data_IF_219291864999
#
_entry.id   IF_219291864999
#
_cell.length_a   1.000
_cell.length_b   1.000
_cell.length_c   1.000
_cell.angle_alpha   90.00
_cell.angle_beta   90.00
_cell.angle_gamma   90.00
#
_symmetry.space_group_name_H-M   'P 1'
#
loop_
_entity.id
_entity.type
_entity.pdbx_description
1 polymer ?
#
# COMPACT_ATOMS: atom_id res chain seq x y z
N UNK A 1 -8.48 5.81 -26.63
CA UNK A 1 -9.57 5.81 -25.47
C UNK A 1 -8.49 5.30 -24.51
N UNK A 2 -7.64 4.38 -24.81
CA UNK A 2 -6.65 3.93 -23.55
C UNK A 2 -5.42 5.20 -22.68
N UNK A 3 -5.13 6.17 -23.54
CA UNK A 3 -4.21 7.09 -22.80
C UNK A 3 -5.44 7.71 -21.51
N UNK A 4 -6.56 8.40 -21.77
CA UNK A 4 -7.47 8.85 -20.90
C UNK A 4 -7.63 7.67 -19.91
N UNK A 5 -8.07 6.65 -20.07
CA UNK A 5 -8.04 5.27 -19.05
C UNK A 5 -6.45 4.99 -18.26
N UNK A 6 -5.39 5.61 -18.34
CA UNK A 6 -4.57 5.12 -18.23
C UNK A 6 -3.81 7.01 -16.90
N UNK A 7 -4.29 7.79 -17.59
CA UNK A 7 -4.19 8.89 -16.54
C UNK A 7 -5.71 8.46 -15.72
N UNK A 8 -6.35 8.05 -15.74
CA UNK A 8 -7.40 8.55 -14.51
C UNK A 8 -7.55 6.86 -13.14
N UNK A 9 -6.69 6.37 -13.87
CA UNK A 9 -6.10 5.12 -12.94
C UNK A 9 -4.94 5.46 -12.36
N UNK A 10 -4.16 6.24 -12.75
CA UNK A 10 -3.01 6.73 -11.88
C UNK A 10 -3.22 7.66 -11.02
N UNK A 11 -4.39 8.84 -11.14
CA UNK A 11 -5.19 9.68 -10.54
C UNK A 11 -5.53 9.09 -9.11
N UNK A 12 -6.51 7.74 -9.88
CA UNK A 12 -7.10 6.85 -8.50
C UNK A 12 -6.02 6.72 -7.69
N UNK A 13 -5.16 5.66 -8.21
CA UNK A 13 -3.95 5.00 -7.71
C UNK A 13 -3.13 5.99 -6.23
N UNK A 14 -2.83 7.08 -6.47
CA UNK A 14 -2.15 8.72 -5.90
C UNK A 14 -2.98 8.82 -4.98
N UNK A 15 -4.34 9.15 -5.21
CA UNK A 15 -5.71 9.50 -4.33
C UNK A 15 -5.82 8.32 -3.14
N UNK A 16 -5.87 7.01 -3.68
CA UNK A 16 -6.03 5.97 -2.81
C UNK A 16 -5.33 5.41 -1.73
N UNK A 17 -3.78 5.54 -2.40
CA UNK A 17 -2.65 5.53 -2.08
C UNK A 17 -2.26 6.78 -0.33
N UNK A 18 -2.52 7.60 -0.95
CA UNK A 18 -2.40 9.02 0.28
C UNK A 18 -3.48 8.92 1.49
N UNK A 19 -4.64 7.97 1.17
CA UNK A 19 -5.79 7.84 2.15
C UNK A 19 -5.45 7.21 2.73
N UNK A 20 -4.54 5.93 2.51
CA UNK A 20 -4.17 4.79 2.89
C UNK A 20 -2.81 5.05 3.99
N UNK A 21 -1.66 6.10 3.36
CA UNK A 21 -0.97 6.50 4.27
C UNK A 21 -1.55 7.26 5.61
N UNK A 22 -2.48 8.05 5.14
CA UNK A 22 -3.32 8.94 6.31
C UNK A 22 -3.43 8.41 7.35
N UNK A 23 -4.26 6.98 6.43
CA UNK A 23 -4.72 6.21 7.74
C UNK A 23 -3.87 5.53 8.63
N UNK A 24 -2.58 5.03 8.17
CA UNK A 24 -1.46 4.77 9.33
C UNK A 24 -0.52 5.81 9.66
N UNK A 25 -0.56 6.90 9.24
CA UNK A 25 -0.23 7.74 10.07
C UNK A 25 -0.95 8.27 11.47
N UNK A 26 -2.44 8.15 11.19
CA UNK A 26 -3.78 8.93 12.33
C UNK A 26 -3.49 7.25 13.20
N UNK A 27 -3.05 6.17 12.78
CA UNK A 27 -2.95 4.91 13.65
C UNK A 27 -2.01 5.36 15.32
N UNK A 28 -3.13 4.78 16.47
CA UNK A 28 -2.05 5.29 18.04
C UNK A 28 -0.69 4.55 17.61
N UNK A 29 -0.76 3.10 17.56
CA UNK A 29 0.79 2.81 17.55
C UNK A 29 1.48 2.86 16.58
N UNK A 30 1.33 3.77 15.50
CA UNK A 30 2.54 4.32 14.81
C UNK A 30 2.86 5.22 14.70
N UNK A 31 1.82 6.25 15.58
CA UNK A 31 2.30 7.84 16.23
C UNK A 31 2.74 7.49 17.66
N UNK A 32 3.11 6.52 17.70
CA UNK A 32 4.02 6.14 19.07
C UNK A 32 5.14 7.01 18.85
N UNK A 33 6.17 7.20 19.91
CA UNK A 33 7.37 7.42 20.10
C UNK A 33 8.07 6.24 19.82
N UNK A 34 7.89 4.68 19.90
CA UNK A 34 7.94 3.64 19.48
C UNK A 34 7.03 3.29 19.06
N UNK A 35 6.40 3.32 17.73
CA UNK A 35 5.82 2.07 16.77
C UNK A 35 6.10 1.00 16.91
N UNK A 36 4.73 0.27 16.66
CA UNK A 36 4.99 -1.42 16.68
C UNK A 36 5.82 -1.84 15.51
N UNK A 37 6.46 -2.99 15.73
CA UNK A 37 7.52 -3.14 14.37
C UNK A 37 6.64 -3.63 13.41
N UNK A 38 5.28 -4.60 13.22
CA UNK A 38 4.59 -5.12 12.50
C UNK A 38 3.70 -3.88 11.38
N UNK A 39 3.51 -2.93 12.70
CA UNK A 39 3.00 -1.60 12.22
C UNK A 39 3.74 -1.12 10.82
N UNK A 40 5.04 -0.42 11.48
CA UNK A 40 5.94 0.02 11.22
C UNK A 40 6.13 -0.38 9.90
N UNK A 41 6.76 -1.71 9.51
CA UNK A 41 7.16 -2.29 8.67
C UNK A 41 6.20 -2.35 7.42
N UNK A 42 4.87 -2.14 7.96
CA UNK A 42 4.01 -2.35 6.54
C UNK A 42 3.78 -0.69 6.51
N UNK A 43 3.47 0.55 6.62
CA UNK A 43 3.60 1.72 6.77
C UNK A 43 4.74 2.05 5.81
N UNK A 44 5.98 1.20 6.28
CA UNK A 44 7.10 1.71 5.49
C UNK A 44 6.96 0.78 3.97
N UNK A 45 6.26 0.04 4.05
CA UNK A 45 6.22 -0.73 2.69
C UNK A 45 5.07 0.16 1.58
N UNK A 46 3.99 0.97 2.37
CA UNK A 46 2.86 1.45 1.63
C UNK A 46 3.87 2.59 0.84
N UNK A 47 4.80 3.35 2.35
CA UNK A 47 5.55 4.43 1.29
C UNK A 47 6.14 4.25 0.41
N UNK A 48 6.82 3.28 0.45
CA UNK A 48 7.65 2.96 -0.25
C UNK A 48 7.00 2.74 -1.42
N UNK A 49 5.92 1.90 -1.90
CA UNK A 49 5.23 1.46 -2.97
C UNK A 49 4.70 2.93 -3.89
N UNK A 50 4.07 3.98 -2.48
CA UNK A 50 4.00 5.00 -3.20
C UNK A 50 4.93 5.58 -3.77
N UNK A 51 6.07 6.25 -3.10
CA UNK A 51 7.48 6.47 -3.89
C UNK A 51 7.92 5.87 -4.70
N UNK A 52 7.46 4.57 -5.22
CA UNK A 52 7.22 4.25 -6.81
C UNK A 52 6.84 4.65 -7.36
N UNK A 53 5.43 4.79 -6.82
CA UNK A 53 3.88 5.38 -8.07
C UNK A 53 4.67 6.84 -8.43
N UNK A 54 5.63 7.53 -7.91
CA UNK A 54 5.60 8.76 -8.07
C UNK A 54 6.43 9.12 -8.86
N UNK A 55 7.74 8.25 -9.25
CA UNK A 55 8.76 7.94 -9.68
C UNK A 55 8.31 7.76 -11.30
N UNK A 56 6.42 7.31 -11.55
CA UNK A 56 6.38 6.93 -12.60
C UNK A 56 6.22 8.10 -13.69
N UNK A 57 6.28 7.95 -14.59
CA UNK A 57 6.52 9.09 -16.22
C UNK A 57 4.77 8.89 -16.17
N UNK A 58 3.95 10.05 -15.68
CA UNK A 58 2.71 9.89 -16.86
C UNK A 58 2.58 9.82 -18.39
N UNK A 59 3.44 10.49 -18.62
CA UNK A 59 3.51 10.73 -20.40
C UNK A 59 3.84 9.27 -20.63
N UNK A 60 5.04 8.65 -20.27
CA UNK A 60 5.16 7.28 -20.84
C UNK A 60 4.37 6.47 -20.68
N UNK A 61 3.32 6.17 -19.28
CA UNK A 61 2.66 5.54 -19.04
C UNK A 61 1.12 6.04 -19.97
N UNK A 62 1.01 6.97 -19.94
CA UNK A 62 -0.28 7.26 -21.46
C UNK A 62 0.39 6.96 -22.54
N UNK A 63 1.60 6.66 -23.27
CA UNK A 63 1.79 6.03 -24.50
C UNK A 63 1.61 4.73 -24.61
N UNK A 64 1.44 4.01 -23.62
CA UNK A 64 1.91 2.40 -23.04
C UNK A 64 3.13 1.92 -23.15
N UNK A 65 4.27 2.91 -22.68
CA UNK A 65 5.53 2.80 -22.41
C UNK A 65 5.63 1.04 -21.68
N UNK A 66 6.13 0.09 -21.91
CA UNK A 66 6.49 -1.11 -21.13
C UNK A 66 6.93 -1.00 -19.68
N UNK A 67 8.16 -0.35 -19.48
CA UNK A 67 8.63 0.14 -18.21
C UNK A 67 7.38 1.03 -17.68
N UNK A 68 7.01 1.70 -18.28
CA UNK A 68 5.69 1.95 -17.33
C UNK A 68 5.04 1.44 -16.85
N UNK A 69 4.57 0.90 -17.90
CA UNK A 69 3.38 0.01 -17.55
C UNK A 69 3.62 -1.32 -16.29
N UNK A 70 5.06 -2.17 -16.58
CA UNK A 70 5.94 -2.69 -15.45
C UNK A 70 5.47 -1.98 -13.95
N UNK A 71 5.71 -1.31 -14.04
CA UNK A 71 6.13 -0.24 -12.61
C UNK A 71 4.93 -0.18 -12.16
N UNK A 72 3.87 0.11 -12.78
CA UNK A 72 2.14 0.48 -12.01
C UNK A 72 1.80 -0.62 -11.79
N UNK A 73 2.06 -1.79 -12.93
CA UNK A 73 1.66 -3.36 -12.13
C UNK A 73 2.32 -3.92 -10.75
N UNK A 74 3.48 -3.40 -11.03
CA UNK A 74 4.24 -3.64 -10.06
C UNK A 74 3.80 -2.71 -8.34
N UNK A 75 3.14 -1.88 -8.59
CA UNK A 75 2.30 -0.80 -7.54
C UNK A 75 0.80 -1.57 -7.40
N UNK A 76 0.21 -1.73 -8.49
CA UNK A 76 -1.17 -2.40 -8.07
C UNK A 76 -1.00 -4.06 -6.81
N UNK A 77 0.58 -4.70 -7.55
CA UNK A 77 0.42 -5.70 -6.98
C UNK A 77 0.90 -5.42 -5.47
N UNK A 78 1.72 -4.59 -5.06
CA UNK A 78 1.73 -4.28 -3.59
C UNK A 78 0.94 -3.87 -3.15
N UNK A 79 0.32 -3.49 -3.48
CA UNK A 79 -1.08 -2.66 -2.81
C UNK A 79 -2.09 -3.67 -2.48
N UNK A 80 -2.18 -5.13 -3.74
CA UNK A 80 -3.07 -6.25 -3.28
C UNK A 80 -2.16 -7.06 -2.13
N UNK A 81 -1.17 -6.87 -2.16
CA UNK A 81 -0.37 -7.54 -1.56
C UNK A 81 -0.31 -7.40 0.12
N UNK A 82 -0.76 -5.45 0.41
CA UNK A 82 -0.37 -4.78 1.33
C UNK A 82 -1.88 -5.14 2.22
N UNK A 83 -2.82 -5.12 1.01
CA UNK A 83 -4.36 -6.29 1.76
C UNK A 83 -4.12 -7.51 2.24
N UNK A 84 -3.70 -8.10 1.80
CA UNK A 84 -3.46 -9.37 2.12
C UNK A 84 -2.76 -9.19 3.67
N UNK A 85 -1.16 -8.90 3.80
CA UNK A 85 -0.64 -8.96 5.00
C UNK A 85 -1.31 -8.25 6.27
N UNK A 86 -2.58 -6.99 5.97
CA UNK A 86 -2.99 -6.47 6.64
C UNK A 86 -4.34 -7.81 7.40
N UNK A 87 -4.73 -8.36 6.90
CA UNK A 87 -5.84 -9.53 6.86
C UNK A 87 -5.19 -10.74 7.51
N UNK A 88 -3.48 -10.66 7.76
CA UNK A 88 -3.00 -12.16 7.88
C UNK A 88 -3.58 -12.51 9.27
N UNK A 89 -4.10 -13.69 9.20
CA UNK A 89 -4.29 -14.09 10.37
C UNK A 89 -3.18 -15.79 10.89
N UNK A 90 -2.50 -16.16 9.88
CA UNK A 90 -1.35 -17.00 9.91
C UNK A 90 -0.08 -16.31 10.84
N UNK A 91 -0.32 -15.45 11.12
CA UNK A 91 0.94 -14.98 11.94
C UNK A 91 2.26 -15.49 11.30
N UNK A 92 2.19 -15.46 10.08
CA UNK A 92 3.57 -14.96 9.04
C UNK A 92 4.43 -13.59 9.22
N UNK A 93 3.01 -12.76 9.05
CA UNK A 93 3.49 -11.29 9.33
C UNK A 93 4.29 -10.74 10.13
N UNK A 94 3.41 -11.20 11.47
CA UNK A 94 4.46 -11.14 13.03
C UNK A 94 5.78 -11.89 12.98
N UNK A 95 5.82 -12.86 12.79
CA UNK A 95 6.86 -13.76 12.79
C UNK A 95 8.22 -13.04 11.62
N UNK A 96 7.58 -12.48 10.53
CA UNK A 96 8.86 -11.83 9.27
C UNK A 96 9.20 -10.37 10.08
N UNK A 97 8.24 -9.49 11.63
CA UNK A 97 8.29 -8.57 11.81
C UNK A 97 8.61 -8.69 13.32
N UNK A 98 9.30 -9.78 13.59
CA UNK A 98 9.80 -10.01 15.09
C UNK A 98 8.68 -10.04 16.01
N UNK A 99 7.55 -10.15 15.69
CA UNK A 99 6.54 -10.18 16.55
C UNK A 99 5.71 -11.40 17.31
N UNK A 100 5.27 -11.89 18.09
CA UNK A 100 4.23 -12.74 18.24
C UNK A 100 3.52 -13.87 17.71
N UNK A 101 3.81 -14.66 16.60
CA UNK A 101 2.25 -15.10 15.94
C UNK A 101 1.38 -15.78 16.49
N UNK A 102 1.08 -15.76 17.78
CA UNK A 102 -0.41 -15.96 18.33
C UNK A 102 -1.24 -15.33 18.63
N UNK A 103 -0.25 -13.83 18.60
CA UNK A 103 -0.91 -12.21 18.68
C UNK A 103 -0.64 -11.48 17.71
N UNK A 104 -1.54 -11.89 16.83
CA UNK A 104 -1.24 -10.99 15.35
C UNK A 104 -1.33 -9.48 15.27
N UNK A 105 -0.99 -8.35 15.00
CA UNK A 105 -0.88 -6.98 15.01
C UNK A 105 -2.40 -6.91 14.29
N UNK A 106 -3.28 -5.94 15.11
CA UNK A 106 -4.42 -5.80 14.50
C UNK A 106 -4.55 -4.11 13.80
N UNK A 107 -4.30 -3.57 12.52
CA UNK A 107 -4.07 -2.75 12.26
C UNK A 107 -5.30 -1.30 12.41
N UNK A 108 -6.63 -2.61 12.65
CA UNK A 108 -7.76 -1.54 12.93
C UNK A 108 -8.43 -1.39 11.59
N UNK A 109 -10.05 -1.14 11.92
CA UNK A 109 -11.05 -0.93 10.79
C UNK A 109 -10.26 0.20 10.11
N UNK A 110 -10.06 1.14 10.12
CA UNK A 110 -10.08 2.34 9.09
C UNK A 110 -8.51 1.67 8.33
N UNK A 111 -7.31 1.48 8.55
CA UNK A 111 -6.31 1.04 7.77
C UNK A 111 -7.01 -0.30 6.73
N UNK A 112 -7.52 -1.18 7.56
CA UNK A 112 -8.37 -2.15 6.60
C UNK A 112 -9.01 -2.07 5.42
N UNK A 113 -9.88 -1.12 5.53
CA UNK A 113 -10.84 -0.76 4.31
C UNK A 113 -10.00 -0.12 3.49
N UNK A 114 -9.36 1.01 3.88
CA UNK A 114 -8.56 1.43 2.76
C UNK A 114 -7.47 1.15 2.01
N UNK A 115 -6.89 -0.04 2.76
CA UNK A 115 -6.23 -1.18 2.56
C UNK A 115 -6.93 -1.60 1.00
N UNK A 116 -8.14 -1.97 1.45
CA UNK A 116 -8.81 -2.74 0.78
C UNK A 116 -9.42 -2.54 -0.71
N UNK A 117 -10.36 -0.77 -0.30
CA UNK A 117 -9.99 -0.12 -1.11
C UNK A 117 -9.07 0.05 -2.82
N UNK A 118 -8.18 0.23 -2.12
CA UNK A 118 -7.07 0.89 -3.19
C UNK A 118 -6.71 -0.75 -3.40
N UNK A 119 -6.72 -1.98 -3.28
CA UNK A 119 -6.38 -3.18 -3.93
C UNK A 119 -7.40 -3.60 -4.71
N UNK A 120 -8.34 -3.34 -4.83
CA UNK A 120 -9.73 -3.23 -5.88
C UNK A 120 -9.44 -2.22 -7.26
N UNK A 121 -8.47 -1.61 -7.14
CA UNK A 121 -8.27 -0.78 -8.50
C UNK A 121 -7.62 -1.14 -9.71
#
# INVERSE_FOLDING_TARGET
MSNQQNSARLEALDAKMKELIEAFEAHPQIASPAPHPTAFFLFDFVKNTYNTLQKIDAARYASGDRQALDAIQEVTGRNQFTSVLINDTSGKLALMTGGDPSRPFDFGATVKAKAKELADI
#
